data_IF_770361186781
#
_entry.id   IF_770361186781
#
_cell.length_a   1.000
_cell.length_b   1.000
_cell.length_c   1.000
_cell.angle_alpha   90.00
_cell.angle_beta   90.00
_cell.angle_gamma   90.00
#
_symmetry.space_group_name_H-M   'P 1'
#
loop_
_entity.id
_entity.type
_entity.pdbx_description
1 polymer ?
#
# COMPACT_ATOMS: atom_id res chain seq x y z
N UNK A 1 -1.77 -3.91 -6.18
CA UNK A 1 -0.04 -4.25 -5.99
C UNK A 1 0.58 -2.83 -6.49
N UNK A 2 1.14 -2.34 -5.74
CA UNK A 2 2.22 -1.21 -5.93
C UNK A 2 2.96 -1.47 -4.34
N UNK A 3 4.13 -1.28 -4.92
CA UNK A 3 5.84 -0.75 -4.59
C UNK A 3 6.97 -0.31 -5.62
N UNK A 4 6.65 0.61 -5.72
CA UNK A 4 7.49 0.92 -7.53
C UNK A 4 9.15 1.18 -7.27
N UNK A 5 9.63 0.58 -5.74
CA UNK A 5 10.88 0.68 -5.41
C UNK A 5 10.96 -0.85 -4.55
N UNK A 6 10.16 -1.12 -4.47
CA UNK A 6 10.88 -2.58 -4.29
C UNK A 6 10.38 -3.94 -5.32
N UNK A 7 9.75 -3.30 -6.71
CA UNK A 7 9.64 -4.49 -7.57
C UNK A 7 10.96 -5.44 -7.89
N UNK A 8 11.91 -4.70 -8.34
CA UNK A 8 13.11 -5.57 -8.26
C UNK A 8 13.78 -6.42 -7.06
N UNK A 9 13.02 -5.96 -5.96
CA UNK A 9 13.47 -7.66 -4.74
C UNK A 9 12.62 -8.12 -4.98
N UNK A 10 11.59 -8.46 -5.15
CA UNK A 10 10.98 -9.70 -5.49
C UNK A 10 11.25 -10.39 -6.71
N UNK A 11 11.39 -9.51 -8.10
CA UNK A 11 12.24 -10.28 -9.22
C UNK A 11 13.42 -10.93 -8.66
N UNK A 12 14.21 -10.45 -8.05
CA UNK A 12 15.37 -11.29 -7.72
C UNK A 12 15.16 -13.00 -6.41
N UNK A 13 14.23 -12.45 -5.65
CA UNK A 13 13.77 -13.32 -4.84
C UNK A 13 12.66 -14.82 -5.63
N UNK A 14 12.24 -14.29 -7.01
CA UNK A 14 11.76 -15.49 -7.70
C UNK A 14 12.87 -15.74 -8.70
N UNK A 15 14.10 -15.39 -9.12
CA UNK A 15 14.80 -16.11 -9.44
C UNK A 15 15.76 -15.09 -10.71
N UNK A 16 14.79 -13.69 -11.29
CA UNK A 16 15.72 -13.28 -11.89
C UNK A 16 17.47 -12.68 -11.27
N UNK A 17 18.30 -13.00 -12.31
CA UNK A 17 20.09 -12.85 -12.50
C UNK A 17 20.38 -11.55 -12.28
N UNK A 18 19.64 -10.83 -13.15
CA UNK A 18 19.99 -9.16 -13.39
C UNK A 18 18.75 -8.53 -13.45
N UNK A 19 18.19 -6.87 -13.44
CA UNK A 19 17.45 -6.38 -13.81
C UNK A 19 17.79 -5.06 -14.44
N UNK A 20 17.76 -4.42 -14.99
CA UNK A 20 17.88 -2.96 -16.03
C UNK A 20 16.78 -2.24 -16.01
N UNK A 21 16.27 -1.25 -15.26
CA UNK A 21 15.34 -0.60 -14.50
C UNK A 21 15.46 0.84 -15.70
N UNK A 22 15.58 0.65 -17.30
CA UNK A 22 15.79 1.36 -18.08
C UNK A 22 14.97 2.20 -18.60
N UNK A 23 13.27 2.05 -17.83
CA UNK A 23 12.71 3.32 -17.95
C UNK A 23 12.62 4.29 -16.85
N UNK A 24 12.93 3.73 -15.23
CA UNK A 24 13.18 4.47 -14.37
C UNK A 24 14.74 5.56 -15.35
N UNK A 25 15.40 5.27 -15.67
CA UNK A 25 16.44 5.51 -16.08
C UNK A 25 16.37 7.01 -16.89
N UNK A 26 15.34 6.99 -17.95
CA UNK A 26 14.56 7.65 -19.12
C UNK A 26 13.64 8.71 -18.53
N UNK A 27 13.01 8.51 -17.09
CA UNK A 27 12.22 9.26 -16.22
C UNK A 27 13.25 10.33 -15.58
N UNK A 28 14.46 9.74 -15.02
CA UNK A 28 15.33 10.51 -14.75
C UNK A 28 15.92 11.48 -15.28
N UNK A 29 16.08 11.22 -16.57
CA UNK A 29 16.60 12.01 -17.76
C UNK A 29 15.69 13.57 -17.85
N UNK A 30 14.49 13.06 -18.10
CA UNK A 30 13.69 13.73 -18.50
C UNK A 30 13.57 14.93 -17.38
N UNK A 31 13.04 14.46 -15.90
CA UNK A 31 13.24 14.74 -15.37
C UNK A 31 14.24 16.44 -15.19
N UNK A 32 15.53 15.64 -15.46
CA UNK A 32 16.76 16.22 -15.75
C UNK A 32 16.32 17.83 -16.33
N UNK A 33 15.98 16.99 -17.58
CA UNK A 33 15.62 18.16 -18.65
C UNK A 33 14.91 18.97 -18.99
N UNK A 34 13.82 19.04 -17.95
CA UNK A 34 12.47 19.56 -17.42
C UNK A 34 12.97 20.70 -16.02
N UNK A 35 14.64 20.20 -15.89
CA UNK A 35 14.85 21.01 -14.93
C UNK A 35 14.16 21.31 -13.04
N UNK A 36 13.94 19.83 -13.08
CA UNK A 36 12.93 19.22 -12.06
C UNK A 36 13.66 19.03 -10.73
N UNK A 37 15.45 17.78 -11.28
CA UNK A 37 16.56 18.01 -10.61
C UNK A 37 17.30 19.08 -10.99
N UNK A 38 18.78 18.42 -10.40
CA UNK A 38 20.02 19.48 -10.28
C UNK A 38 20.33 19.07 -11.66
N UNK A 39 19.90 19.84 -13.08
CA UNK A 39 20.72 20.20 -14.24
C UNK A 39 21.99 20.21 -14.68
N UNK A 40 22.99 19.79 -13.70
CA UNK A 40 24.31 19.64 -13.26
C UNK A 40 24.83 18.13 -12.87
N UNK A 41 23.89 17.16 -12.79
CA UNK A 41 24.12 15.72 -12.71
C UNK A 41 23.98 14.77 -14.15
N UNK A 42 25.75 14.56 -14.08
CA UNK A 42 25.57 13.81 -15.55
C UNK A 42 24.68 12.47 -15.45
N UNK A 43 24.95 12.07 -16.72
CA UNK A 43 23.92 10.67 -16.56
C UNK A 43 24.57 9.29 -15.69
N UNK A 44 25.93 9.28 -15.49
CA UNK A 44 26.72 8.29 -14.37
C UNK A 44 26.44 8.80 -12.99
N UNK A 45 25.73 10.37 -12.50
CA UNK A 45 25.66 10.20 -11.50
C UNK A 45 24.12 9.96 -10.92
N UNK A 46 23.43 9.84 -12.22
CA UNK A 46 21.88 9.52 -11.58
C UNK A 46 21.94 8.03 -11.79
N UNK A 47 22.75 7.55 -12.48
CA UNK A 47 23.14 5.99 -12.49
C UNK A 47 23.22 5.34 -11.28
N UNK A 48 24.74 5.87 -10.46
CA UNK A 48 25.03 5.69 -9.52
C UNK A 48 24.31 5.93 -8.32
N UNK A 49 23.50 7.24 -8.28
CA UNK A 49 22.85 7.36 -7.15
C UNK A 49 21.44 6.55 -6.98
N UNK A 50 21.26 6.02 -8.42
CA UNK A 50 19.72 5.03 -8.89
C UNK A 50 20.29 3.65 -7.94
N UNK A 51 21.66 3.21 -8.57
CA UNK A 51 21.98 1.77 -8.38
C UNK A 51 22.42 2.16 -6.45
N UNK A 52 22.67 3.15 -5.85
CA UNK A 52 22.83 3.01 -4.56
C UNK A 52 21.77 2.92 -3.55
N UNK A 53 21.04 3.50 -4.02
CA UNK A 53 19.29 3.28 -3.40
C UNK A 53 19.00 1.92 -3.46
N UNK A 54 19.23 1.16 -4.69
CA UNK A 54 19.07 -0.24 -5.11
C UNK A 54 19.77 -0.98 -4.00
N UNK A 55 20.44 -0.93 -4.09
CA UNK A 55 21.73 -1.54 -3.14
C UNK A 55 21.75 -1.13 -1.82
N UNK A 56 21.13 -0.41 -1.43
CA UNK A 56 20.86 -0.19 0.02
C UNK A 56 19.13 -0.28 0.17
N UNK A 57 18.41 -0.16 -0.51
CA UNK A 57 17.42 -0.86 -0.58
C UNK A 57 16.86 -2.62 -0.48
N UNK A 58 17.84 -3.09 -0.95
CA UNK A 58 18.70 -4.49 -1.10
C UNK A 58 18.55 -5.55 0.14
N UNK A 59 19.79 -4.61 0.53
CA UNK A 59 20.69 -4.81 1.98
C UNK A 59 19.70 -4.98 3.13
N UNK A 60 18.42 -3.41 3.18
CA UNK A 60 17.76 -3.52 4.23
C UNK A 60 16.75 -4.66 4.16
N UNK A 61 16.18 -5.31 3.18
CA UNK A 61 15.23 -6.34 2.86
C UNK A 61 15.98 -7.33 3.46
N UNK A 62 17.25 -7.85 2.86
CA UNK A 62 18.28 -8.86 3.03
C UNK A 62 17.78 -8.69 5.04
N UNK A 63 18.82 -8.11 5.68
CA UNK A 63 18.67 -7.65 6.63
C UNK A 63 17.63 -8.12 7.97
N UNK A 64 16.17 -7.41 7.02
CA UNK A 64 15.11 -7.61 8.34
C UNK A 64 15.03 -9.54 7.74
N UNK A 65 15.57 -10.03 7.21
CA UNK A 65 15.32 -11.66 7.62
C UNK A 65 16.58 -12.09 7.79
N UNK A 66 17.82 -11.67 8.40
CA UNK A 66 18.71 -11.85 8.83
C UNK A 66 19.92 -12.28 7.42
N UNK A 67 19.38 -12.32 6.20
CA UNK A 67 20.34 -12.55 4.64
C UNK A 67 21.53 -12.29 5.02
N UNK A 68 22.85 -12.34 4.75
CA UNK A 68 23.95 -11.57 4.34
C UNK A 68 24.46 -11.71 2.83
N UNK A 69 23.71 -12.65 2.39
CA UNK A 69 24.00 -12.63 0.34
C UNK A 69 22.81 -12.71 -0.29
N UNK A 70 23.44 -12.26 -1.73
CA UNK A 70 22.26 -12.14 -2.77
C UNK A 70 22.06 -13.72 -3.12
N UNK A 71 23.17 -14.02 -3.17
CA UNK A 71 23.04 -16.14 -3.61
C UNK A 71 22.10 -16.35 -2.61
N UNK A 72 22.02 -16.49 -1.70
CA UNK A 72 21.02 -16.89 -0.87
C UNK A 72 19.61 -16.55 -0.79
N UNK A 73 19.17 -15.16 -1.29
CA UNK A 73 18.11 -14.52 -1.19
C UNK A 73 17.52 -14.67 -2.70
N UNK A 74 18.32 -15.26 -3.42
CA UNK A 74 17.88 -15.47 -4.62
C UNK A 74 17.13 -16.89 -5.08
N UNK A 75 15.65 -16.92 -5.57
CA UNK A 75 14.36 -17.89 -5.60
C UNK A 75 14.39 -18.00 -3.83
N UNK A 76 14.63 -17.60 -3.11
CA UNK A 76 13.99 -18.22 -1.79
C UNK A 76 12.87 -17.78 -1.35
N UNK A 77 11.91 -17.20 -2.22
CA UNK A 77 10.52 -16.85 -2.01
C UNK A 77 9.88 -16.09 -0.66
N UNK A 78 10.58 -15.44 -0.85
CA UNK A 78 10.61 -15.06 1.48
C UNK A 78 9.60 -13.93 1.29
N UNK A 79 8.32 -13.79 0.40
CA UNK A 79 7.37 -13.12 0.55
C UNK A 79 5.70 -14.18 0.82
N UNK A 80 4.86 -13.65 1.16
CA UNK A 80 3.40 -13.81 1.08
C UNK A 80 2.82 -13.13 -0.03
N UNK A 81 2.20 -13.75 -0.59
CA UNK A 81 0.85 -13.02 -1.70
C UNK A 81 -0.26 -12.77 -0.89
N UNK A 82 -1.08 -11.71 -0.81
CA UNK A 82 -1.99 -11.44 -0.45
C UNK A 82 -2.91 -10.97 -1.40
N UNK A 83 -4.19 -11.39 -1.42
CA UNK A 83 -5.42 -11.47 -2.91
C UNK A 83 -4.16 -11.67 -4.19
N UNK A 84 -3.95 -12.76 -4.33
CA UNK A 84 -3.72 -13.51 -5.73
C UNK A 84 -4.47 -14.77 -5.39
N UNK A 85 -5.18 -15.11 -6.39
CA UNK A 85 -5.96 -16.35 -6.97
C UNK A 85 -4.87 -17.64 -7.22
N UNK A 86 -5.23 -18.87 -6.55
CA UNK A 86 -4.18 -20.14 -6.42
C UNK A 86 -3.58 -20.55 -7.47
N UNK A 87 -4.53 -20.06 -9.07
CA UNK A 87 -4.05 -20.79 -10.19
C UNK A 87 -3.07 -19.52 -10.83
N UNK A 88 -2.78 -18.23 -10.32
CA UNK A 88 -1.77 -17.40 -10.73
C UNK A 88 -0.45 -17.75 -9.61
N UNK A 89 -1.16 -17.85 -8.44
CA UNK A 89 0.09 -18.83 -7.34
C UNK A 89 0.80 -20.10 -7.83
N UNK A 90 0.55 -21.21 -8.98
CA UNK A 90 0.59 -22.28 -9.04
C UNK A 90 1.51 -22.29 -10.06
N UNK A 91 0.93 -21.39 -10.92
CA UNK A 91 1.24 -20.69 -12.65
C UNK A 91 3.17 -20.23 -12.57
N UNK A 92 2.93 -19.10 -11.72
CA UNK A 92 4.01 -18.15 -11.55
C UNK A 92 4.96 -17.94 -11.02
N UNK A 93 4.25 -18.42 -9.23
CA UNK A 93 4.91 -18.49 -7.71
C UNK A 93 5.14 -19.64 -7.49
N UNK A 94 4.76 -21.01 -8.03
CA UNK A 94 4.74 -22.04 -7.27
C UNK A 94 5.82 -22.27 -5.97
N UNK A 95 4.84 -22.16 -4.60
CA UNK A 95 5.32 -22.59 -3.24
C UNK A 95 4.89 -21.26 -2.60
N UNK A 96 5.12 -20.60 -2.66
CA UNK A 96 4.48 -19.02 -1.94
C UNK A 96 2.65 -18.94 -1.31
N UNK A 97 3.11 -18.98 0.01
CA UNK A 97 1.88 -18.79 0.51
C UNK A 97 1.13 -17.98 0.01
N UNK A 98 -0.19 -18.45 0.00
CA UNK A 98 -1.56 -17.20 -0.15
C UNK A 98 -2.63 -17.73 0.48
N UNK A 99 -2.84 -17.10 1.37
CA UNK A 99 -3.43 -17.33 2.37
C UNK A 99 -5.36 -16.82 1.70
N UNK A 100 -5.17 -15.67 1.77
CA UNK A 100 -6.30 -14.99 0.99
C UNK A 100 -6.02 -15.29 -0.69
N UNK A 101 -6.96 -15.34 -1.17
CA UNK A 101 -7.43 -15.53 -2.89
C UNK A 101 -7.53 -14.32 -3.24
N UNK A 102 -8.12 -14.21 -4.46
CA UNK A 102 -7.95 -12.82 -5.08
C UNK A 102 -7.89 -12.93 -6.40
N UNK A 103 -7.17 -12.43 -6.74
CA UNK A 103 -7.00 -12.04 -8.23
C UNK A 103 -6.83 -13.20 -9.17
N UNK A 104 -7.40 -13.36 -10.17
CA UNK A 104 -6.87 -14.12 -10.89
C UNK A 104 -6.39 -13.62 -12.61
N UNK A 105 -5.67 -14.55 -13.40
CA UNK A 105 -5.34 -13.95 -14.84
C UNK A 105 -6.27 -12.91 -15.28
N UNK A 106 -7.69 -13.40 -15.56
CA UNK A 106 -8.71 -12.31 -15.86
C UNK A 106 -8.52 -11.37 -15.61
N UNK A 107 -8.79 -11.20 -14.04
CA UNK A 107 -8.62 -9.52 -13.75
C UNK A 107 -7.45 -8.48 -14.06
N UNK A 108 -6.18 -9.45 -13.34
CA UNK A 108 -4.98 -9.22 -13.81
C UNK A 108 -4.66 -8.64 -15.45
N UNK A 109 -4.87 -9.36 -16.03
CA UNK A 109 -5.18 -8.96 -17.68
C UNK A 109 -6.15 -7.51 -17.86
N UNK A 110 -7.04 -7.34 -17.62
CA UNK A 110 -8.12 -6.50 -17.51
C UNK A 110 -7.25 -5.25 -17.12
N UNK A 111 -7.00 -5.35 -15.96
CA UNK A 111 -6.18 -4.05 -15.43
C UNK A 111 -5.07 -3.51 -15.77
N UNK A 112 -4.27 -4.30 -16.89
CA UNK A 112 -3.18 -3.87 -17.31
C UNK A 112 -4.03 -3.34 -18.65
N UNK A 113 -5.00 -3.98 -19.35
CA UNK A 113 -6.22 -3.56 -20.21
C UNK A 113 -6.55 -1.92 -20.34
N UNK A 114 -6.51 -1.75 -18.99
CA UNK A 114 -7.55 -0.67 -18.80
C UNK A 114 -6.28 0.12 -18.33
N UNK A 115 -5.08 0.18 -17.97
CA UNK A 115 -4.05 0.80 -18.04
C UNK A 115 -3.72 1.11 -18.82
N UNK A 116 -3.15 0.64 -20.27
CA UNK A 116 -3.31 0.41 -21.57
C UNK A 116 -3.91 1.82 -22.20
N UNK A 117 -5.34 1.34 -22.00
CA UNK A 117 -6.35 1.96 -22.60
C UNK A 117 -6.43 3.32 -22.23
N UNK A 118 -5.98 3.58 -21.07
CA UNK A 118 -5.64 5.08 -20.17
C UNK A 118 -4.73 5.75 -20.96
N UNK A 119 -3.54 4.96 -21.12
CA UNK A 119 -2.42 5.72 -21.77
C UNK A 119 -2.38 6.17 -22.70
N UNK A 120 -3.02 4.82 -24.22
CA UNK A 120 -3.29 5.31 -25.50
C UNK A 120 -4.61 5.29 -25.94
N UNK A 121 -5.12 5.58 -25.48
CA UNK A 121 -6.85 6.13 -25.65
C UNK A 121 -6.79 7.35 -25.98
N UNK A 122 -7.86 7.92 -27.09
CA UNK A 122 -8.36 9.02 -27.51
C UNK A 122 -8.42 10.03 -26.93
N UNK A 123 -8.43 10.36 -25.30
CA UNK A 123 -8.14 11.11 -24.49
C UNK A 123 -7.36 12.50 -24.50
N UNK A 124 -7.65 14.05 -24.54
CA UNK A 124 -7.14 14.84 -24.62
C UNK A 124 -5.95 15.28 -23.43
N UNK A 125 -6.27 14.58 -22.69
CA UNK A 125 -5.23 14.59 -20.76
C UNK A 125 -4.55 14.00 -20.61
N UNK A 126 -3.52 13.08 -21.44
CA UNK A 126 -2.70 12.13 -21.04
C UNK A 126 -0.64 12.81 -20.64
N UNK A 127 -0.79 14.09 -20.96
CA UNK A 127 0.16 14.89 -20.35
C UNK A 127 0.73 15.20 -19.22
N UNK A 128 -0.35 14.88 -18.26
CA UNK A 128 0.05 14.63 -16.97
C UNK A 128 -0.17 13.54 -16.09
N UNK A 129 0.83 12.91 -15.49
CA UNK A 129 0.76 11.56 -14.49
C UNK A 129 -0.15 11.82 -13.80
N UNK A 130 -1.40 11.11 -13.96
CA UNK A 130 -2.60 11.00 -12.44
C UNK A 130 -2.25 10.44 -11.15
N UNK A 131 -2.30 11.28 -10.06
CA UNK A 131 -1.64 10.89 -8.69
C UNK A 131 -2.99 10.58 -8.18
N UNK A 132 -3.37 9.32 -8.13
CA UNK A 132 -3.89 8.98 -7.53
C UNK A 132 -3.90 8.68 -5.58
N UNK A 133 -2.87 9.42 -5.08
CA UNK A 133 -2.93 9.41 -3.97
C UNK A 133 -2.57 8.53 -2.74
N UNK A 134 -1.87 7.23 -3.63
CA UNK A 134 -1.16 6.09 -2.93
C UNK A 134 -0.64 6.05 -1.40
N UNK A 135 0.17 7.51 -1.62
CA UNK A 135 1.22 7.98 -0.21
C UNK A 135 0.57 8.91 0.65
N UNK A 136 -0.38 10.01 0.06
CA UNK A 136 -1.39 10.79 0.40
C UNK A 136 -2.24 11.20 -0.08
N UNK A 137 -3.33 11.31 0.98
CA UNK A 137 -4.77 11.29 0.94
C UNK A 137 -4.58 12.35 -0.47
N UNK A 138 -5.39 12.22 -1.32
CA UNK A 138 -5.83 13.15 -1.87
C UNK A 138 -7.31 13.45 -2.39
N UNK A 139 -8.57 14.50 -3.00
CA UNK A 139 -9.23 14.45 -3.46
C UNK A 139 -9.40 13.36 -4.54
N UNK A 140 -10.38 12.75 -4.60
CA UNK A 140 -11.31 11.75 -5.64
C UNK A 140 -9.98 10.69 -5.93
N UNK A 141 -8.57 10.39 -4.85
CA UNK A 141 -8.08 9.19 -5.16
C UNK A 141 -8.24 7.84 -4.56
N UNK A 142 -7.10 7.46 -4.05
CA UNK A 142 -7.50 6.40 -2.66
C UNK A 142 -7.84 6.40 -1.80
N UNK A 143 -8.91 5.78 -1.25
CA UNK A 143 -9.12 6.04 0.12
C UNK A 143 -8.20 5.78 1.29
N UNK A 144 -8.43 7.08 2.12
CA UNK A 144 -7.49 6.61 3.52
C UNK A 144 -8.13 5.77 4.41
N UNK A 145 -7.86 5.67 5.31
CA UNK A 145 -8.61 5.30 6.87
C UNK A 145 -8.39 6.89 7.85
N UNK A 146 -7.15 7.67 7.25
CA UNK A 146 -6.91 8.46 8.09
C UNK A 146 -7.45 10.17 6.97
N UNK A 147 -8.91 9.81 6.68
CA UNK A 147 -9.18 11.01 5.60
C UNK A 147 -9.22 12.32 6.80
N UNK A 148 -9.58 13.55 6.14
CA UNK A 148 -9.67 14.70 6.65
C UNK A 148 -10.95 14.74 7.00
N UNK A 149 -11.69 14.33 6.94
CA UNK A 149 -13.72 14.65 7.46
C UNK A 149 -13.48 13.90 8.15
N UNK A 150 -13.00 12.53 8.40
CA UNK A 150 -12.80 11.45 9.67
C UNK A 150 -12.06 12.94 11.03
N UNK A 151 -11.03 13.09 10.72
CA UNK A 151 -9.69 13.73 11.70
C UNK A 151 -10.82 14.69 12.22
N UNK A 152 -11.20 15.66 11.03
CA UNK A 152 -11.60 17.11 11.65
C UNK A 152 -13.42 16.61 13.11
N UNK A 153 -13.97 15.53 12.40
CA UNK A 153 -14.81 15.22 13.34
C UNK A 153 -14.66 14.37 14.67
N UNK A 154 -13.56 14.00 14.52
CA UNK A 154 -12.95 13.26 15.44
C UNK A 154 -12.23 14.33 16.60
N UNK A 155 -11.78 15.29 16.04
CA UNK A 155 -11.10 16.37 17.34
C UNK A 155 -12.42 17.57 17.56
N UNK A 156 -13.22 17.37 16.93
CA UNK A 156 -14.64 18.57 17.26
C UNK A 156 -14.89 17.29 18.18
N UNK A 157 -15.32 15.91 18.08
CA UNK A 157 -15.82 15.63 19.00
C UNK A 157 -15.36 15.62 20.36
N UNK A 158 -13.90 15.16 19.97
CA UNK A 158 -12.85 15.10 21.59
C UNK A 158 -12.87 16.90 22.12
N UNK A 159 -12.73 17.44 21.75
CA UNK A 159 -12.95 18.89 22.06
C UNK A 159 -14.09 19.38 22.61
N UNK A 160 -15.03 19.29 21.58
CA UNK A 160 -16.37 19.95 21.77
C UNK A 160 -17.18 19.06 22.92
N UNK A 161 -17.01 17.72 23.20
CA UNK A 161 -17.81 16.57 23.36
C UNK A 161 -19.53 16.20 22.76
N UNK A 162 -18.89 16.93 21.61
CA UNK A 162 -20.40 16.42 20.57
C UNK A 162 -20.27 15.18 20.08
N UNK A 163 -21.72 14.61 20.94
CA UNK A 163 -22.12 12.99 20.70
C UNK A 163 -22.77 13.36 18.62
N UNK A 164 -23.01 14.15 18.55
CA UNK A 164 -23.35 14.25 16.54
C UNK A 164 -22.04 14.38 15.78
N UNK A 165 -20.83 15.19 16.42
CA UNK A 165 -19.71 15.08 15.73
C UNK A 165 -18.99 13.72 15.68
N UNK A 166 -19.29 13.01 16.95
CA UNK A 166 -18.65 11.56 17.08
C UNK A 166 -19.37 10.60 16.14
N UNK A 167 -21.12 10.57 16.04
CA UNK A 167 -21.77 10.08 15.04
C UNK A 167 -21.08 10.08 13.58
N UNK A 168 -20.58 11.46 13.04
CA UNK A 168 -20.26 11.16 11.83
C UNK A 168 -18.80 11.12 11.45
N UNK A 169 -18.00 11.02 12.85
CA UNK A 169 -16.91 10.55 12.78
C UNK A 169 -16.74 9.07 12.70
N UNK A 170 -17.89 8.11 12.98
CA UNK A 170 -17.81 6.69 12.95
C UNK A 170 -18.34 6.64 11.55
N UNK A 171 -19.54 7.07 11.09
CA UNK A 171 -19.87 7.01 9.72
C UNK A 171 -18.66 6.97 8.76
N UNK A 172 -18.26 8.12 8.33
CA UNK A 172 -16.67 8.27 7.59
C UNK A 172 -15.98 6.64 7.57
N UNK A 173 -15.25 6.86 9.32
CA UNK A 173 -14.41 6.23 10.14
C UNK A 173 -15.14 4.18 9.24
N UNK A 174 -15.95 3.99 8.99
CA UNK A 174 -16.01 2.66 8.68
C UNK A 174 -16.30 2.32 7.36
N UNK A 175 -16.99 3.67 6.35
CA UNK A 175 -16.56 3.72 5.23
C UNK A 175 -14.84 3.33 4.77
N UNK A 176 -13.86 4.10 5.46
CA UNK A 176 -12.98 4.10 5.17
C UNK A 176 -12.18 2.60 5.80
N UNK A 177 -12.17 2.67 6.92
CA UNK A 177 -12.26 0.88 7.40
C UNK A 177 -12.72 -0.53 6.29
N UNK A 178 -14.11 -0.35 5.47
CA UNK A 178 -14.56 -1.24 4.55
C UNK A 178 -14.01 -1.20 3.08
N UNK A 179 -13.46 0.38 2.94
CA UNK A 179 -12.61 0.17 1.51
C UNK A 179 -10.73 -0.54 2.03
N UNK A 180 -10.44 0.38 2.71
CA UNK A 180 -8.74 -0.11 3.10
C UNK A 180 -8.62 -1.48 3.88
N UNK A 181 -9.16 -2.23 4.53
CA UNK A 181 -8.60 -3.33 5.93
C UNK A 181 -9.92 -4.56 5.71
N UNK A 182 -9.06 -5.52 5.82
CA UNK A 182 -9.40 -6.90 5.95
C UNK A 182 -10.73 -7.35 6.69
N UNK A 183 -10.60 -6.30 8.06
CA UNK A 183 -11.89 -6.43 8.94
C UNK A 183 -12.77 -5.53 8.58
N UNK A 184 -12.76 -4.69 7.54
CA UNK A 184 -13.93 -4.28 7.05
C UNK A 184 -14.75 -4.84 6.16
N UNK A 185 -14.38 -6.29 5.67
CA UNK A 185 -14.71 -6.77 4.59
C UNK A 185 -15.84 -8.05 6.07
N UNK A 186 -15.48 -7.70 7.08
CA UNK A 186 -16.47 -9.13 8.15
C UNK A 186 -17.72 -7.96 8.51
N UNK A 187 -18.50 -8.83 8.47
CA UNK A 187 -19.32 -8.78 9.43
C UNK A 187 -20.04 -9.21 11.08
N UNK A 188 -20.49 -8.78 12.18
CA UNK A 188 -20.74 -9.53 13.07
C UNK A 188 -21.94 -10.14 12.98
N UNK A 189 -21.72 -11.29 13.25
CA UNK A 189 -23.09 -12.04 13.24
C UNK A 189 -24.22 -11.84 14.76
N UNK A 190 -24.97 -10.75 14.61
CA UNK A 190 -25.75 -11.18 16.22
C UNK A 190 -26.71 -11.76 16.85
N UNK A 191 -26.78 -11.61 17.90
CA UNK A 191 -27.70 -12.30 18.56
C UNK A 191 -29.04 -11.91 18.19
N UNK A 192 -29.86 -13.35 18.43
CA UNK A 192 -31.24 -13.27 18.36
C UNK A 192 -32.20 -12.43 19.35
N UNK A 193 -31.56 -11.93 19.97
CA UNK A 193 -32.11 -11.70 21.34
C UNK A 193 -31.04 -10.43 22.04
N UNK A 194 -31.06 -9.14 21.40
CA UNK A 194 -29.96 -8.47 22.03
C UNK A 194 -30.25 -8.26 24.02
N UNK A 195 -29.09 -8.11 24.66
CA UNK A 195 -28.79 -7.80 26.17
C UNK A 195 -29.28 -6.47 26.44
N UNK A 196 -30.00 -5.89 27.70
CA UNK A 196 -29.95 -4.45 27.86
C UNK A 196 -28.42 -4.31 28.00
N UNK A 197 -28.57 -3.21 27.62
CA UNK A 197 -26.78 -2.06 28.03
C UNK A 197 -26.61 -2.54 29.07
N UNK A 198 -27.11 -2.08 30.38
CA UNK A 198 -26.88 -2.35 32.26
C UNK A 198 -26.21 -3.70 32.42
N UNK A 199 -26.38 -5.04 31.52
CA UNK A 199 -25.97 -5.89 31.49
C UNK A 199 -24.02 -6.09 31.01
N UNK A 200 -23.81 -5.16 30.09
CA UNK A 200 -22.54 -4.97 29.70
C UNK A 200 -21.67 -4.41 30.92
N UNK A 201 -20.04 -4.79 30.72
CA UNK A 201 -19.41 -4.66 31.79
C UNK A 201 -19.75 -2.52 31.30
N UNK A 202 -18.88 -2.01 32.33
CA UNK A 202 -18.99 -0.71 32.49
C UNK A 202 -17.92 -0.15 31.67
N UNK A 203 -17.66 1.43 31.25
CA UNK A 203 -17.21 2.03 30.35
C UNK A 203 -15.54 1.95 30.98
N UNK A 204 -15.73 2.04 32.71
CA UNK A 204 -14.28 2.03 33.87
C UNK A 204 -13.65 1.17 33.48
N UNK A 205 -14.40 -0.38 33.24
CA UNK A 205 -13.41 -1.57 33.47
C UNK A 205 -12.86 -1.46 31.30
N UNK A 206 -13.73 -1.15 30.43
CA UNK A 206 -13.24 -1.40 29.24
C UNK A 206 -12.02 -0.61 28.65
N UNK A 207 -12.26 0.60 29.49
CA UNK A 207 -10.86 1.32 29.32
C UNK A 207 -9.34 1.02 29.67
N UNK A 208 -9.54 0.30 30.77
CA UNK A 208 -8.42 -0.08 31.06
C UNK A 208 -7.44 -1.43 30.06
N UNK A 209 -8.34 -1.50 28.96
CA UNK A 209 -7.92 -2.71 28.44
C UNK A 209 -6.91 -1.37 27.38
N UNK A 210 -7.49 -0.77 27.16
CA UNK A 210 -6.66 0.37 26.02
C UNK A 210 -5.23 0.92 26.74
N UNK A 211 -4.21 0.80 25.75
CA UNK A 211 -2.80 1.52 26.19
C UNK A 211 -2.50 2.04 24.76
N UNK A 212 -1.75 3.37 25.26
CA UNK A 212 -1.27 3.78 24.93
C UNK A 212 0.19 3.77 24.14
N UNK A 213 0.26 3.49 22.81
CA UNK A 213 1.80 3.34 22.26
C UNK A 213 2.65 4.54 22.82
N UNK A 214 4.02 4.17 23.31
CA UNK A 214 4.60 5.04 24.05
C UNK A 214 5.25 5.73 22.59
N UNK A 215 5.06 7.20 22.45
CA UNK A 215 5.97 7.59 20.87
C UNK A 215 6.70 8.58 21.87
N UNK A 216 8.35 8.01 21.83
CA UNK A 216 9.46 8.92 21.81
C UNK A 216 9.73 10.31 21.27
N UNK A 217 9.39 11.34 22.10
CA UNK A 217 9.40 12.71 22.01
C UNK A 217 10.61 12.49 21.29
#
# INVERSE_FOLDING_TARGET
MIVPITSSFHCAGYGADAICPYLAFELAFALRNDNLIDPSLTNEDIYRAYQKAIETGLAKVMAKMGISTLQSYKSAQIFEAVGLNEDVIDKCFKGTQSRIGGVNFEILSKEIFDRHSLTYGNNNDTLVLRNPGHYHWRAGGEKHINDPLSIANLQEAAVGNSNYAYDKFRESALESIRACTLRGQLELVKLDEPIPISEVEPASEIVKRFATGMSSS
#
